data_IF_294417906678
#
_entry.id   IF_294417906678
#
_cell.length_a   1.000
_cell.length_b   1.000
_cell.length_c   1.000
_cell.angle_alpha   90.00
_cell.angle_beta   90.00
_cell.angle_gamma   90.00
#
_symmetry.space_group_name_H-M   'P 1'
#
loop_
_entity.id
_entity.type
_entity.pdbx_description
1 polymer ?
#
# COMPACT_ATOMS: atom_id res chain seq x y z
N UNK A 1 2.93 -15.81 -13.90
CA UNK A 1 3.69 -15.09 -13.20
C UNK A 1 3.81 -15.26 -11.99
N UNK A 2 4.92 -15.71 -11.26
CA UNK A 2 4.80 -16.53 -9.73
C UNK A 2 4.67 -15.19 -8.90
N UNK A 3 3.79 -15.51 -8.32
CA UNK A 3 3.80 -14.82 -7.07
C UNK A 3 4.91 -14.36 -5.97
N UNK A 4 5.69 -13.25 -5.74
CA UNK A 4 6.31 -13.40 -4.95
C UNK A 4 6.44 -14.42 -3.34
N UNK A 5 6.72 -15.42 -3.04
CA UNK A 5 6.86 -16.28 -2.47
C UNK A 5 6.85 -15.07 -0.99
N UNK A 6 6.02 -15.14 -0.40
CA UNK A 6 6.25 -14.45 1.14
C UNK A 6 7.23 -14.74 1.97
N UNK A 7 8.17 -14.37 1.82
CA UNK A 7 9.42 -15.00 3.09
C UNK A 7 8.56 -15.07 4.20
N UNK A 8 8.22 -16.20 4.79
CA UNK A 8 7.53 -16.19 5.95
C UNK A 8 7.78 -15.70 7.33
N UNK A 9 6.70 -15.30 7.86
CA UNK A 9 6.81 -14.71 9.18
C UNK A 9 8.19 -13.58 9.67
N UNK A 10 8.38 -13.17 8.60
CA UNK A 10 9.94 -12.11 8.40
C UNK A 10 9.65 -11.24 9.53
N UNK A 11 8.21 -10.73 10.46
CA UNK A 11 7.86 -9.63 11.72
C UNK A 11 7.53 -10.64 12.51
N UNK A 12 7.74 -11.82 12.30
CA UNK A 12 7.09 -12.74 13.88
C UNK A 12 5.76 -12.75 14.04
N UNK A 13 5.33 -13.19 15.57
CA UNK A 13 3.99 -12.43 15.36
C UNK A 13 3.78 -11.66 16.83
N UNK A 14 2.39 -10.81 16.30
CA UNK A 14 2.15 -9.67 16.50
C UNK A 14 1.00 -9.67 17.21
N UNK A 15 0.66 -9.05 18.37
CA UNK A 15 0.03 -8.58 19.28
C UNK A 15 -0.30 -7.16 19.57
N UNK A 16 -1.69 -6.87 18.94
CA UNK A 16 -1.73 -5.63 19.40
C UNK A 16 -2.27 -5.46 20.90
N UNK A 17 -1.46 -4.50 21.72
CA UNK A 17 -1.83 -3.92 22.82
C UNK A 17 -2.08 -2.85 23.33
N UNK A 18 -2.46 -2.33 22.92
CA UNK A 18 -3.27 -0.67 22.68
C UNK A 18 -4.42 -0.28 21.52
N UNK A 19 -5.08 1.11 21.80
CA UNK A 19 -6.27 1.17 20.79
C UNK A 19 -5.48 2.11 19.68
N UNK A 20 -5.50 1.84 18.23
CA UNK A 20 -5.01 2.62 17.33
C UNK A 20 -3.45 2.43 17.04
N UNK A 21 -2.80 0.97 17.36
CA UNK A 21 -1.42 1.16 16.67
C UNK A 21 -1.76 0.30 15.11
N UNK A 22 -0.12 1.42 14.05
CA UNK A 22 -0.05 1.45 13.39
C UNK A 22 0.81 0.22 12.76
N UNK A 23 0.61 -0.55 12.37
CA UNK A 23 1.49 -1.94 11.51
C UNK A 23 2.40 -1.11 10.18
N UNK A 24 1.61 -0.33 9.45
CA UNK A 24 2.13 0.09 8.36
C UNK A 24 2.83 1.50 7.72
N UNK A 25 3.79 1.62 7.26
CA UNK A 25 4.50 2.82 6.91
C UNK A 25 4.25 2.90 5.29
N UNK A 26 4.28 4.54 4.84
CA UNK A 26 3.80 4.63 3.59
C UNK A 26 4.98 5.44 3.19
N UNK A 27 4.97 5.87 1.76
CA UNK A 27 6.23 6.49 0.89
C UNK A 27 5.45 6.60 -0.34
N UNK A 28 5.08 8.39 -1.01
CA UNK A 28 4.69 8.51 -2.07
C UNK A 28 5.66 8.61 -3.31
N UNK A 29 4.99 7.77 -4.33
CA UNK A 29 5.86 7.98 -5.38
C UNK A 29 6.33 9.09 -5.65
N UNK A 30 7.91 9.03 -6.00
CA UNK A 30 8.25 10.68 -6.90
C UNK A 30 8.68 10.51 -8.27
N UNK A 31 8.39 9.22 -9.15
CA UNK A 31 8.32 9.25 -10.45
C UNK A 31 6.90 7.82 -10.75
N UNK A 32 6.64 8.77 -12.22
CA UNK A 32 5.74 7.43 -12.27
C UNK A 32 6.31 6.11 -12.61
N UNK A 33 5.75 5.09 -12.67
CA UNK A 33 5.95 3.90 -12.58
C UNK A 33 5.03 2.63 -13.44
N UNK A 34 5.61 1.96 -14.18
CA UNK A 34 5.58 1.79 -15.83
C UNK A 34 5.24 -0.20 -15.57
N UNK A 35 4.32 -0.57 -16.71
CA UNK A 35 3.94 -2.31 -16.34
C UNK A 35 5.12 -2.54 -17.28
N UNK A 36 6.08 -3.39 -16.52
CA UNK A 36 6.82 -4.06 -16.97
C UNK A 36 8.50 -3.89 -15.45
N UNK A 37 8.04 -2.37 -15.44
CA UNK A 37 9.34 -1.89 -14.91
C UNK A 37 9.72 -2.56 -13.25
N UNK A 38 11.02 -3.07 -13.05
CA UNK A 38 11.46 -3.96 -11.96
C UNK A 38 11.43 -2.97 -10.77
N UNK A 39 11.57 -1.68 -10.94
CA UNK A 39 11.99 -0.40 -9.60
C UNK A 39 10.35 0.55 -10.13
N UNK A 40 10.47 0.68 -8.27
CA UNK A 40 9.72 2.01 -7.96
C UNK A 40 10.57 3.01 -7.38
N UNK A 41 10.30 4.39 -7.59
CA UNK A 41 10.85 5.39 -7.35
C UNK A 41 10.02 6.14 -6.21
N UNK A 42 10.59 6.17 -4.75
CA UNK A 42 9.67 6.91 -3.52
C UNK A 42 10.15 7.77 -3.05
N UNK A 43 9.83 8.96 -2.67
CA UNK A 43 9.82 10.20 -1.63
C UNK A 43 10.51 9.54 -0.16
N UNK A 44 11.63 9.66 0.29
CA UNK A 44 11.79 9.40 1.79
C UNK A 44 11.78 8.18 1.87
N UNK A 45 12.67 6.69 1.42
CA UNK A 45 12.32 5.10 1.10
C UNK A 45 12.77 5.21 2.42
N UNK A 46 14.16 5.71 3.13
CA UNK A 46 14.06 5.09 4.46
C UNK A 46 12.88 5.20 5.55
N UNK A 47 11.82 6.16 5.85
CA UNK A 47 10.39 6.13 6.35
C UNK A 47 9.83 4.64 6.44
N UNK A 48 9.72 3.49 4.97
CA UNK A 48 9.39 2.51 4.94
C UNK A 48 10.10 1.55 5.79
N UNK A 49 11.45 1.96 6.55
CA UNK A 49 12.23 0.45 6.76
C UNK A 49 12.18 -0.79 6.33
N UNK A 50 12.07 -0.44 4.94
CA UNK A 50 12.21 -1.42 4.17
C UNK A 50 13.77 -2.26 4.38
N UNK A 51 13.99 -3.85 4.13
CA UNK A 51 14.76 -4.92 3.86
C UNK A 51 14.40 -5.26 2.60
N UNK A 52 15.47 -6.10 2.15
CA UNK A 52 15.31 -7.54 1.26
C UNK A 52 14.44 -8.74 1.45
N UNK A 53 13.38 -9.17 0.76
CA UNK A 53 12.30 -10.04 1.43
C UNK A 53 11.41 -9.47 1.96
N UNK A 54 11.20 -8.16 2.23
CA UNK A 54 10.11 -7.43 2.98
C UNK A 54 8.92 -7.39 1.82
N UNK A 55 7.56 -7.31 2.03
CA UNK A 55 6.27 -7.34 1.04
C UNK A 55 6.18 -5.32 0.92
N UNK A 56 5.81 -5.10 -0.10
CA UNK A 56 5.45 -3.87 -0.52
C UNK A 56 3.88 -4.05 -1.12
N UNK A 57 3.04 -3.16 -0.95
CA UNK A 57 1.81 -2.89 -1.34
C UNK A 57 2.36 -2.14 -2.61
N UNK A 58 1.80 -1.33 -3.87
CA UNK A 58 2.19 -0.27 -4.71
C UNK A 58 0.45 0.26 -5.36
N UNK A 59 0.07 1.00 -4.82
CA UNK A 59 -1.49 1.86 -4.85
C UNK A 59 -1.75 2.91 -5.18
N UNK A 60 -2.49 3.40 -6.40
CA UNK A 60 -2.67 4.34 -6.48
C UNK A 60 -4.26 4.75 -5.76
N UNK A 61 -4.60 6.33 -5.43
CA UNK A 61 -4.88 6.54 -4.62
C UNK A 61 -5.95 7.44 -5.29
N UNK A 62 -5.60 8.35 -6.57
CA UNK A 62 -6.22 8.80 -7.25
C UNK A 62 -6.75 9.29 -8.25
N UNK A 63 -6.96 9.83 -9.34
CA UNK A 63 -6.94 10.00 -11.01
C UNK A 63 -8.01 9.55 -11.56
N UNK A 64 -9.12 9.46 -10.55
CA UNK A 64 -10.48 9.34 -11.37
C UNK A 64 -10.83 10.44 -11.89
N UNK A 65 -11.43 10.56 -12.97
CA UNK A 65 -12.29 11.19 -14.25
C UNK A 65 -13.73 11.43 -13.85
N UNK A 66 -13.81 12.82 -13.25
CA UNK A 66 -15.36 13.06 -12.46
C UNK A 66 -16.04 14.03 -13.81
N UNK A 67 -16.78 13.59 -14.13
CA UNK A 67 -17.67 14.52 -14.86
C UNK A 67 -18.83 15.57 -13.93
N UNK A 68 -17.91 17.05 -14.62
CA UNK A 68 -18.22 17.99 -13.98
C UNK A 68 -18.71 18.87 -15.10
N UNK A 69 -19.21 18.69 -15.97
CA UNK A 69 -19.64 19.90 -16.96
C UNK A 69 -21.31 19.04 -17.74
N UNK A 70 -21.67 18.41 -17.23
CA UNK A 70 -23.48 18.20 -17.16
C UNK A 70 -24.23 19.03 -16.43
N UNK A 71 -23.63 20.49 -15.88
CA UNK A 71 -24.19 20.97 -15.09
C UNK A 71 -25.98 21.04 -15.50
N UNK A 72 -26.66 20.80 -16.60
CA UNK A 72 -27.61 21.57 -17.03
C UNK A 72 -28.92 19.95 -16.90
N UNK A 73 -28.44 18.82 -17.03
CA UNK A 73 -29.56 17.31 -16.72
C UNK A 73 -29.08 16.85 -15.71
N UNK A 74 -28.28 17.29 -14.59
CA UNK A 74 -27.95 16.57 -13.26
C UNK A 74 -27.58 15.26 -13.20
N UNK A 75 -27.99 14.75 -14.30
CA UNK A 75 -27.89 13.20 -14.44
C UNK A 75 -26.75 12.72 -14.41
N UNK A 76 -25.61 13.24 -15.08
CA UNK A 76 -24.34 13.01 -15.07
C UNK A 76 -23.20 13.72 -14.10
N UNK A 77 -23.36 14.55 -13.51
CA UNK A 77 -23.21 15.42 -12.76
C UNK A 77 -22.14 14.67 -11.34
N UNK A 78 -20.91 14.57 -11.09
CA UNK A 78 -20.25 14.21 -10.66
C UNK A 78 -19.85 12.61 -10.72
N UNK A 79 -20.58 11.95 -11.66
CA UNK A 79 -20.44 10.41 -12.29
C UNK A 79 -18.75 10.32 -12.60
N UNK A 80 -18.09 9.23 -12.42
CA UNK A 80 -17.20 8.82 -12.57
C UNK A 80 -16.81 8.13 -14.20
N UNK A 81 -16.22 9.11 -14.83
CA UNK A 81 -16.20 9.00 -16.46
C UNK A 81 -15.14 8.24 -16.70
N UNK A 82 -14.27 8.16 -15.90
CA UNK A 82 -13.04 6.90 -16.08
C UNK A 82 -12.29 6.55 -14.76
N UNK A 83 -11.98 5.21 -14.08
CA UNK A 83 -11.00 5.42 -13.11
C UNK A 83 -9.81 5.30 -13.49
N UNK A 84 -9.37 5.48 -14.76
CA UNK A 84 -7.97 5.33 -15.02
C UNK A 84 -7.33 4.63 -14.32
N UNK A 85 -6.45 4.94 -13.56
CA UNK A 85 -5.28 3.83 -12.63
C UNK A 85 -5.81 3.99 -10.93
N UNK A 86 -6.91 4.82 -10.83
CA UNK A 86 -6.75 5.18 -9.06
C UNK A 86 -7.98 3.70 -8.23
N UNK A 87 -7.31 3.36 -7.18
CA UNK A 87 -8.05 1.90 -6.92
C UNK A 87 -7.14 1.05 -7.03
N UNK A 88 -6.01 0.95 -8.36
CA UNK A 88 -5.26 0.03 -9.12
C UNK A 88 -3.94 -0.63 -7.56
N UNK A 89 -3.73 -1.54 -7.37
CA UNK A 89 -3.33 -1.81 -6.03
C UNK A 89 -2.32 -3.51 -6.54
N UNK A 90 -0.97 -3.46 -6.41
CA UNK A 90 -0.51 -4.82 -6.53
C UNK A 90 0.38 -5.10 -5.20
N UNK A 91 0.93 -6.12 -5.10
CA UNK A 91 1.80 -6.37 -3.72
C UNK A 91 3.03 -6.90 -4.73
N UNK A 92 4.54 -6.65 -4.38
CA UNK A 92 5.56 -7.23 -4.95
C UNK A 92 6.63 -7.41 -3.70
N UNK A 93 7.55 -8.36 -4.23
CA UNK A 93 8.63 -8.50 -3.04
C UNK A 93 9.57 -7.26 -3.33
N UNK A 94 10.95 -7.04 -2.00
CA UNK A 94 12.06 -6.37 -2.22
C UNK A 94 13.11 -7.25 -2.21
N UNK A 95 13.53 -6.58 -3.33
CA UNK A 95 15.09 -7.34 -3.55
C UNK A 95 16.22 -6.37 -3.16
N UNK A 96 16.10 -4.49 -3.32
CA UNK A 96 16.78 -4.20 -2.13
C UNK A 96 16.20 -3.13 -2.47
N UNK A 97 16.43 -2.00 -1.76
CA UNK A 97 16.63 -0.57 -1.51
C UNK A 97 17.48 0.64 -1.28
N UNK A 98 17.67 1.63 -1.85
CA UNK A 98 18.54 2.25 -1.63
C UNK A 98 18.07 4.25 -1.04
N UNK A 99 17.48 4.22 -0.03
CA UNK A 99 17.42 5.18 1.06
C UNK A 99 18.02 6.56 0.63
N UNK A 100 19.22 6.42 -0.22
CA UNK A 100 19.52 7.48 -0.55
C UNK A 100 18.75 8.26 -2.13
N UNK A 101 18.68 7.24 -2.98
CA UNK A 101 17.89 7.57 -3.91
C UNK A 101 16.34 7.62 -4.08
N UNK A 102 16.10 6.78 -3.36
CA UNK A 102 14.66 6.30 -3.08
C UNK A 102 14.22 5.15 -4.04
N UNK A 103 15.25 4.79 -4.48
CA UNK A 103 14.62 3.51 -5.09
C UNK A 103 14.76 2.51 -4.93
N UNK A 104 13.39 1.49 -5.15
CA UNK A 104 13.23 -0.05 -4.52
C UNK A 104 13.05 -0.78 -5.62
N UNK A 105 13.99 -1.82 -5.61
CA UNK A 105 14.43 -3.11 -6.72
C UNK A 105 13.18 -3.80 -6.07
N UNK A 106 12.43 -4.24 -6.79
CA UNK A 106 11.28 -5.24 -6.86
C UNK A 106 11.76 -6.95 -7.40
N UNK A 107 11.38 -7.78 -6.34
CA UNK A 107 11.73 -9.18 -6.23
C UNK A 107 11.14 -9.73 -7.49
N UNK A 108 11.28 -10.62 -8.22
CA UNK A 108 10.64 -11.57 -8.97
C UNK A 108 11.03 -11.01 -10.57
N UNK A 109 10.32 -11.76 -11.53
CA UNK A 109 10.72 -11.89 -12.89
C UNK A 109 9.48 -11.73 -13.58
N UNK A 110 9.67 -10.25 -13.78
CA UNK A 110 8.40 -9.65 -14.95
C UNK A 110 7.44 -8.12 -14.14
N UNK A 111 8.63 -7.81 -13.35
CA UNK A 111 8.22 -5.88 -13.00
C UNK A 111 6.86 -5.89 -12.60
N UNK A 112 6.54 -4.85 -12.58
CA UNK A 112 5.05 -4.44 -11.93
C UNK A 112 4.40 -4.60 -13.65
N UNK A 113 2.71 -5.19 -12.79
CA UNK A 113 2.01 -5.75 -13.98
C UNK A 113 1.01 -4.28 -14.67
N UNK A 114 0.43 -3.25 -13.39
CA UNK A 114 -0.18 -2.10 -13.56
C UNK A 114 0.79 -0.62 -14.07
N UNK A 115 0.17 0.66 -14.25
CA UNK A 115 1.06 1.62 -14.59
C UNK A 115 0.26 2.63 -13.12
N UNK A 116 1.27 3.01 -12.64
CA UNK A 116 1.09 3.67 -11.38
C UNK A 116 1.66 5.43 -12.04
N UNK A 117 0.70 6.57 -11.03
CA UNK A 117 1.55 7.99 -12.02
C UNK A 117 1.57 8.71 -10.26
N UNK A 118 2.68 9.61 -10.10
CA UNK A 118 2.89 10.29 -8.76
C UNK A 118 1.60 11.36 -8.64
N UNK A 119 1.78 11.80 -9.94
CA UNK A 119 -0.01 12.46 -10.21
C UNK A 119 -1.21 11.83 -9.45
N UNK A 120 -1.64 10.96 -9.65
CA UNK A 120 -2.64 10.10 -9.17
C UNK A 120 -2.66 9.52 -7.46
N UNK A 121 -1.40 10.06 -6.77
CA UNK A 121 -1.16 9.88 -5.74
C UNK A 121 -0.76 8.75 -5.29
N UNK A 122 -0.15 8.00 -6.54
CA UNK A 122 0.44 6.67 -6.01
C UNK A 122 1.47 6.55 -4.62
N UNK A 123 1.46 5.87 -4.00
CA UNK A 123 2.12 5.18 -2.89
C UNK A 123 2.69 3.88 -2.79
N UNK A 124 3.92 3.81 -2.31
CA UNK A 124 4.27 2.33 -1.93
C UNK A 124 4.01 1.97 0.08
N UNK A 125 3.34 1.21 0.28
CA UNK A 125 3.10 0.76 1.55
C UNK A 125 3.74 -0.36 1.64
N UNK A 126 4.62 -0.25 2.80
CA UNK A 126 5.28 -1.54 3.76
C UNK A 126 3.73 -2.76 3.82
N UNK A 127 3.67 -3.66 3.77
CA UNK A 127 3.44 -5.07 4.32
C UNK A 127 4.06 -5.63 5.44
N UNK A 128 3.53 -5.71 6.40
CA UNK A 128 4.20 -6.52 7.40
C UNK A 128 3.47 -7.81 7.40
N UNK A 129 4.63 -9.01 7.82
CA UNK A 129 4.64 -10.31 7.00
C UNK A 129 4.48 -11.07 8.51
N UNK A 130 3.26 -11.18 9.18
CA UNK A 130 3.36 -11.52 11.24
C UNK A 130 3.11 -13.48 10.71
N UNK A 131 3.96 -13.66 11.50
CA UNK A 131 3.55 -15.50 11.58
C UNK A 131 1.88 -16.00 12.38
N UNK A 132 1.73 -14.85 13.05
CA UNK A 132 0.11 -14.81 13.94
C UNK A 132 -0.25 -13.46 14.17
N UNK A 133 -1.20 -13.00 14.48
CA UNK A 133 -2.07 -12.02 14.57
C UNK A 133 -3.08 -12.14 15.48
N UNK A 134 -2.53 -11.27 17.04
CA UNK A 134 -3.54 -11.75 17.89
C UNK A 134 -4.42 -9.45 18.33
N UNK A 135 -5.47 -9.59 18.27
CA UNK A 135 -5.78 -8.07 18.08
C UNK A 135 -7.26 -8.46 19.66
N UNK A 136 -6.74 -8.18 20.64
CA UNK A 136 -7.25 -8.57 21.71
C UNK A 136 -8.87 -7.89 21.83
N UNK A 137 -9.59 -7.74 22.63
CA UNK A 137 -10.35 -6.89 22.98
C UNK A 137 -10.04 -5.80 23.80
N UNK A 138 -10.44 -4.45 23.28
CA UNK A 138 -9.82 -3.36 24.18
C UNK A 138 -8.89 -2.83 23.13
N UNK A 139 -8.64 -3.49 21.99
CA UNK A 139 -7.67 -3.29 21.16
C UNK A 139 -7.81 -2.63 19.90
N UNK A 140 -6.90 -2.31 18.84
CA UNK A 140 -6.93 -1.76 17.27
C UNK A 140 -5.71 -1.50 17.19
N UNK A 141 -5.98 -1.93 15.67
CA UNK A 141 -4.95 -1.79 14.59
C UNK A 141 -5.31 -0.72 14.09
N UNK A 142 -4.73 0.27 13.16
CA UNK A 142 -4.94 1.19 12.32
C UNK A 142 -3.94 1.66 11.19
N UNK A 143 -4.23 2.48 10.23
CA UNK A 143 -3.52 2.96 9.16
C UNK A 143 -3.31 4.48 9.53
N UNK A 144 -2.27 5.34 8.84
CA UNK A 144 -1.25 6.72 9.14
C UNK A 144 -3.44 7.35 8.40
N UNK A 145 -4.09 8.24 8.83
CA UNK A 145 -5.10 9.12 8.33
C UNK A 145 -4.49 9.06 6.47
N UNK A 146 -5.20 9.83 5.75
CA UNK A 146 -4.23 10.42 4.38
C UNK A 146 -4.27 11.52 4.49
N UNK A 147 -3.54 12.05 4.43
CA UNK A 147 -2.21 13.48 4.55
C UNK A 147 -2.33 14.32 3.05
N UNK A 148 -3.24 13.87 1.73
CA UNK A 148 -3.29 13.98 0.67
C UNK A 148 -2.00 13.62 -0.17
N UNK A 149 -1.55 12.62 0.26
CA UNK A 149 0.22 12.44 -0.78
C UNK A 149 0.10 10.95 0.13
N UNK A 150 -0.10 10.16 1.29
CA UNK A 150 0.21 8.96 1.43
C UNK A 150 -0.78 8.99 2.71
N UNK A 151 -0.75 7.20 3.15
CA UNK A 151 -1.63 6.83 4.10
C UNK A 151 -3.07 6.17 3.68
N UNK A 152 -3.92 6.21 5.01
CA UNK A 152 -5.54 5.41 4.30
C UNK A 152 -5.69 4.03 4.03
N UNK A 153 -4.81 3.44 4.68
CA UNK A 153 -4.33 2.38 3.74
C UNK A 153 -3.93 1.04 5.05
N UNK A 154 -4.69 -0.15 5.42
CA UNK A 154 -3.69 -1.13 6.17
C UNK A 154 -3.95 -2.36 5.33
N UNK A 155 -2.63 -3.09 5.57
CA UNK A 155 -2.50 -4.13 4.72
C UNK A 155 -1.46 -4.90 5.76
N UNK A 156 -1.34 -5.93 5.73
CA UNK A 156 -1.00 -7.05 6.64
C UNK A 156 -0.78 -8.21 6.21
N UNK A 157 0.03 -9.27 5.68
CA UNK A 157 0.19 -10.92 5.46
C UNK A 157 0.51 -11.47 6.76
N UNK A 158 -0.80 -12.18 7.43
CA UNK A 158 -0.60 -13.49 7.92
C UNK A 158 -0.19 -14.64 7.48
N UNK A 159 0.73 -15.51 7.85
CA UNK A 159 0.74 -16.78 7.56
C UNK A 159 -0.02 -17.59 8.50
N UNK A 160 -0.59 -17.76 9.69
CA UNK A 160 -1.21 -18.87 10.82
C UNK A 160 -2.20 -18.47 11.53
N UNK A 161 -2.30 -17.84 12.21
CA UNK A 161 -3.33 -17.92 12.95
C UNK A 161 -3.87 -16.63 13.08
N UNK A 162 -5.28 -16.07 12.46
CA UNK A 162 -5.45 -15.18 13.37
C UNK A 162 -6.67 -14.74 14.59
N UNK A 163 -6.25 -14.23 15.24
CA UNK A 163 -7.21 -13.80 16.24
C UNK A 163 -7.85 -12.35 16.18
N UNK A 164 -9.17 -12.11 16.32
CA UNK A 164 -9.59 -10.99 16.04
C UNK A 164 -11.02 -10.52 17.51
N UNK A 165 -10.25 -10.52 18.40
CA UNK A 165 -11.24 -9.89 19.12
C UNK A 165 -12.00 -8.34 19.30
N UNK A 166 -10.49 -7.48 19.11
CA UNK A 166 -10.57 -6.00 18.98
C UNK A 166 -11.56 -5.92 17.70
N UNK A 167 -10.33 -4.54 17.17
CA UNK A 167 -11.16 -3.98 15.44
C UNK A 167 -9.75 -3.77 14.55
N UNK A 168 -9.60 -3.92 13.80
CA UNK A 168 -9.24 -3.37 12.43
C UNK A 168 -10.09 -2.32 11.95
N UNK A 169 -9.38 -0.79 12.17
CA UNK A 169 -10.00 0.18 11.92
C UNK A 169 -9.44 0.91 10.50
N UNK A 170 -9.75 1.13 9.45
CA UNK A 170 -9.60 2.16 8.22
C UNK A 170 -10.06 3.29 8.13
N UNK A 171 -10.48 4.00 8.93
CA UNK A 171 -11.93 4.96 8.89
C UNK A 171 -10.55 6.05 9.80
N UNK A 172 -9.75 6.21 9.34
CA UNK A 172 -8.64 7.77 10.03
C UNK A 172 -9.12 8.95 9.24
#
# INVERSE_FOLDING_TARGET
VSRPTPLVGMDAAYKATKVGEKVNTYAPLSANAKTGDTTVTVTNAGNLKLAKGDLIMVIQMQGAEVDFASVTDGTKYGAVSNYRNAGLYEIAGVAAVDNNTGVITLDGCGGLKNNYTAAGHAQVVRVPQYTTLDVPTGTSITGDAWDGSKGGVVAMYVQGKTSLAGKIDASA
#
